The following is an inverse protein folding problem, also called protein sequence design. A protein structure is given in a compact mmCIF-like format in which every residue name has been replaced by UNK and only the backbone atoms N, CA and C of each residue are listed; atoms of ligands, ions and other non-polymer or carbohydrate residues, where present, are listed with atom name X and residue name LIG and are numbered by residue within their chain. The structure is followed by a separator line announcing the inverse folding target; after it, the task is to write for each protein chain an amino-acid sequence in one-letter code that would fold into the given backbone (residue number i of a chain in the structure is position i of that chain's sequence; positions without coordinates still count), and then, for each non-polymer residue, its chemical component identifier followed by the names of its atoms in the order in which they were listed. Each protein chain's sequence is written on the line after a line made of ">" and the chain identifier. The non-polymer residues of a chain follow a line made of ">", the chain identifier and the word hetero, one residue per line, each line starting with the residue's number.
data_IF_728362033516
#
_entry.id   IF_728362033516
#
_cell.length_a   1.000
_cell.length_b   1.000
_cell.length_c   1.000
_cell.angle_alpha   90.00
_cell.angle_beta   90.00
_cell.angle_gamma   90.00
#
_symmetry.space_group_name_H-M   'P 1'
#
loop_
_entity.id
_entity.type
_entity.pdbx_description
1 polymer ?
#
# COMPACT_ATOMS: atom_id res chain seq x y z
N UNK A 1 -33.84 -45.23 10.20
CA UNK A 1 -33.38 -43.59 10.72
C UNK A 1 -32.86 -43.21 9.74
N UNK A 2 -33.01 -43.07 8.22
CA UNK A 2 -32.39 -42.39 7.42
C UNK A 2 -31.61 -41.22 7.59
N UNK A 3 -30.59 -40.38 8.28
CA UNK A 3 -30.80 -39.10 8.14
C UNK A 3 -30.27 -38.66 6.93
N UNK A 4 -31.22 -38.47 6.40
CA UNK A 4 -31.14 -37.15 4.25
C UNK A 4 -30.23 -36.28 4.95
N UNK A 5 -28.72 -36.39 4.31
CA UNK A 5 -27.73 -35.07 4.27
C UNK A 5 -28.13 -34.66 2.97
N UNK A 6 -28.65 -33.86 2.84
CA UNK A 6 -28.97 -32.80 1.96
C UNK A 6 -27.51 -31.82 1.64
N UNK A 7 -27.27 -31.81 0.38
CA UNK A 7 -26.05 -31.50 0.36
C UNK A 7 -26.35 -29.69 0.60
N UNK A 8 -25.56 -29.23 1.12
CA UNK A 8 -26.24 -27.70 1.41
C UNK A 8 -25.77 -27.40 -0.30
N UNK A 9 -26.55 -27.08 -1.05
CA UNK A 9 -26.77 -26.26 -2.00
C UNK A 9 -25.24 -25.19 -1.87
N UNK A 10 -24.47 -24.87 -2.94
CA UNK A 10 -23.60 -24.06 -3.09
C UNK A 10 -24.70 -22.99 -4.64
N UNK A 11 -25.08 -22.02 -3.49
CA UNK A 11 -25.46 -21.00 -3.83
C UNK A 11 -24.39 -19.72 -4.79
N UNK A 12 -24.93 -20.68 -5.48
CA UNK A 12 -23.61 -19.47 -6.70
C UNK A 12 -24.37 -18.26 -6.56
N UNK A 13 -23.46 -17.80 -6.27
CA UNK A 13 -23.37 -16.21 -6.39
C UNK A 13 -23.62 -16.08 -7.59
N UNK A 14 -24.61 -15.41 -8.27
CA UNK A 14 -24.93 -14.46 -9.48
C UNK A 14 -24.06 -13.44 -9.17
N UNK A 15 -22.81 -13.42 -9.99
CA UNK A 15 -22.34 -12.03 -10.22
C UNK A 15 -22.82 -10.62 -11.15
N UNK A 16 -22.76 -9.33 -10.39
CA UNK A 16 -23.23 -8.76 -10.75
C UNK A 16 -22.93 -8.54 -12.64
N UNK A 17 -24.13 -8.50 -13.52
CA UNK A 17 -23.60 -8.06 -14.77
C UNK A 17 -22.34 -7.57 -15.11
N UNK A 18 -22.41 -6.66 -14.51
CA UNK A 18 -20.83 -5.52 -14.68
C UNK A 18 -19.62 -6.11 -14.09
N UNK A 19 -19.42 -7.09 -13.03
CA UNK A 19 -18.19 -7.68 -12.54
C UNK A 19 -17.05 -6.53 -13.11
N UNK A 20 -16.79 -7.22 -14.08
CA UNK A 20 -15.60 -7.09 -14.96
C UNK A 20 -14.77 -5.21 -14.83
N UNK A 21 -16.18 -4.38 -14.75
CA UNK A 21 -16.21 -3.06 -14.96
C UNK A 21 -15.89 -2.72 -13.29
N UNK A 22 -16.49 -3.59 -12.29
CA UNK A 22 -16.49 -3.08 -11.14
C UNK A 22 -14.91 -3.42 -10.81
N UNK A 23 -14.48 -4.96 -11.05
CA UNK A 23 -12.62 -4.82 -10.89
C UNK A 23 -12.43 -4.41 -11.72
N UNK A 24 -12.26 -3.97 -12.92
CA UNK A 24 -11.44 -2.69 -14.10
C UNK A 24 -11.55 -1.26 -13.13
N UNK A 25 -12.38 -0.70 -12.30
CA UNK A 25 -12.65 0.07 -11.45
C UNK A 25 -11.72 0.19 -10.07
N UNK A 26 -11.76 -0.61 -9.61
CA UNK A 26 -11.00 -1.29 -8.30
C UNK A 26 -9.18 -1.38 -8.73
N UNK A 27 -9.47 -2.13 -9.71
CA UNK A 27 -7.82 -2.37 -9.99
C UNK A 27 -6.75 -1.18 -10.49
N UNK A 28 -7.72 -0.50 -11.25
CA UNK A 28 -7.55 0.80 -11.93
C UNK A 28 -7.19 1.91 -11.36
N UNK A 29 -8.10 1.77 -10.17
CA UNK A 29 -8.08 3.46 -8.76
C UNK A 29 -6.50 2.56 -8.19
N UNK A 30 -6.08 1.09 -7.71
CA UNK A 30 -5.38 0.74 -6.89
C UNK A 30 -4.12 0.52 -8.24
N UNK A 31 -3.85 0.55 -9.47
CA UNK A 31 -2.96 0.61 -10.04
C UNK A 31 -2.85 2.24 -10.25
N UNK A 32 -3.19 3.29 -10.28
CA UNK A 32 -3.09 4.62 -10.39
C UNK A 32 -2.39 5.05 -9.26
N UNK A 33 -2.97 4.70 -7.83
CA UNK A 33 -2.37 5.14 -6.46
C UNK A 33 -1.38 4.25 -6.27
N UNK A 34 -1.03 3.44 -6.58
CA UNK A 34 0.64 2.88 -6.65
C UNK A 34 1.13 3.38 -6.52
N UNK A 35 1.20 4.02 -8.49
CA UNK A 35 2.01 4.15 -9.03
C UNK A 35 2.50 5.80 -8.99
N UNK A 36 1.74 6.71 -7.89
CA UNK A 36 1.90 8.16 -7.22
C UNK A 36 2.50 7.95 -6.56
N UNK A 37 2.09 6.69 -5.40
CA UNK A 37 3.07 6.54 -4.56
C UNK A 37 4.27 6.28 -4.82
N UNK A 38 4.66 5.46 -5.76
CA UNK A 38 5.96 4.90 -6.36
C UNK A 38 6.50 6.24 -6.37
N UNK A 39 5.74 7.01 -7.61
CA UNK A 39 7.24 8.11 -8.31
C UNK A 39 7.05 8.96 -7.08
N UNK A 40 5.75 9.51 -5.98
CA UNK A 40 5.93 10.33 -4.38
C UNK A 40 7.37 10.15 -4.09
N UNK A 41 7.47 8.94 -3.73
CA UNK A 41 8.90 7.91 -2.63
C UNK A 41 10.40 8.16 -3.70
N UNK A 42 9.93 8.11 -4.91
CA UNK A 42 11.44 7.84 -5.35
C UNK A 42 11.74 9.93 -5.92
N UNK A 43 10.66 10.68 -6.14
CA UNK A 43 10.86 11.94 -5.73
C UNK A 43 11.55 12.31 -4.43
N UNK A 44 11.22 12.25 -3.65
CA UNK A 44 11.89 12.03 -2.58
C UNK A 44 13.46 11.76 -2.11
N UNK A 45 13.78 10.59 -2.71
CA UNK A 45 15.03 9.77 -2.45
C UNK A 45 15.64 10.85 -3.82
N UNK A 46 15.33 10.70 -4.79
CA UNK A 46 15.94 11.46 -6.16
C UNK A 46 16.43 12.73 -5.74
N UNK A 47 15.83 14.13 -4.62
CA UNK A 47 15.67 15.32 -4.03
C UNK A 47 17.18 15.07 -2.58
N UNK A 48 16.96 13.95 -2.02
CA UNK A 48 18.33 13.55 -1.47
C UNK A 48 19.41 13.38 -2.10
N UNK A 49 19.51 12.63 -3.16
CA UNK A 49 20.99 12.76 -4.18
C UNK A 49 21.05 13.74 -4.65
N UNK A 50 19.73 14.72 -5.12
CA UNK A 50 20.22 15.73 -5.95
C UNK A 50 21.50 17.22 -4.84
N UNK A 51 20.65 17.50 -3.90
CA UNK A 51 21.11 17.80 -2.95
C UNK A 51 22.09 17.68 -2.01
N UNK A 52 22.50 16.58 -1.87
CA UNK A 52 23.76 15.90 -1.30
C UNK A 52 24.84 15.84 -2.24
N UNK A 53 24.68 15.02 -3.41
CA UNK A 53 25.61 14.55 -4.51
C UNK A 53 26.02 13.44 -3.68
N UNK A 54 25.61 12.84 -3.01
CA UNK A 54 26.12 11.89 -2.16
C UNK A 54 25.82 10.55 -2.27
N UNK A 55 26.30 9.15 -3.01
CA UNK A 55 25.98 7.83 -2.81
C UNK A 55 25.11 7.12 -1.72
N UNK A 56 25.89 7.23 -0.68
CA UNK A 56 26.13 7.35 0.59
C UNK A 56 24.58 7.51 1.06
N UNK A 57 24.18 8.97 0.86
CA UNK A 57 22.69 9.83 1.36
C UNK A 57 21.73 8.48 0.76
N UNK A 58 22.18 8.32 -1.29
CA UNK A 58 21.17 7.95 -1.51
C UNK A 58 20.92 6.15 -1.22
N UNK A 59 22.22 5.77 -0.76
CA UNK A 59 22.00 4.19 0.10
C UNK A 59 21.19 4.33 1.16
N UNK A 60 21.14 5.09 2.47
CA UNK A 60 21.01 5.47 3.41
C UNK A 60 19.10 5.86 3.00
N UNK A 61 18.59 6.59 2.15
CA UNK A 61 17.37 6.87 1.67
C UNK A 61 16.87 5.52 1.38
N UNK A 62 17.33 4.61 0.39
CA UNK A 62 16.94 3.61 0.13
C UNK A 62 16.68 2.70 1.26
N UNK A 63 17.94 3.03 2.02
CA UNK A 63 17.56 1.93 3.65
C UNK A 63 16.21 2.54 3.87
N UNK A 64 16.45 3.90 4.24
CA UNK A 64 14.91 4.10 4.82
C UNK A 64 13.51 3.52 4.24
N UNK A 65 13.73 3.63 2.79
CA UNK A 65 12.48 3.45 2.25
C UNK A 65 11.99 1.73 1.88
N UNK A 66 13.07 1.11 2.55
CA UNK A 66 12.56 -0.46 1.65
C UNK A 66 12.88 -1.25 3.06
N UNK A 67 13.88 -0.94 3.89
CA UNK A 67 14.17 -1.81 4.95
C UNK A 67 12.84 -1.73 6.06
N UNK A 68 12.38 -0.52 6.18
CA UNK A 68 11.10 -0.68 7.15
C UNK A 68 9.88 -1.67 6.42
N UNK A 69 9.71 -1.70 5.79
CA UNK A 69 8.30 -2.15 4.66
C UNK A 69 8.76 -3.64 4.39
N UNK A 70 9.94 -3.97 4.73
CA UNK A 70 10.55 -5.85 4.74
C UNK A 70 10.28 -6.30 5.92
N UNK A 71 10.62 -5.60 6.96
CA UNK A 71 10.69 -6.21 8.29
C UNK A 71 9.53 -5.78 8.48
N UNK A 72 8.44 -4.70 8.47
CA UNK A 72 6.82 -5.13 8.85
C UNK A 72 5.82 -5.62 8.07
N UNK A 73 6.10 -6.01 6.96
CA UNK A 73 5.10 -6.62 5.78
C UNK A 73 4.62 -8.02 6.33
N UNK A 74 5.50 -8.77 6.82
CA UNK A 74 4.70 -9.93 8.15
C UNK A 74 3.96 -9.62 9.27
N UNK A 75 4.39 -8.34 9.74
CA UNK A 75 3.18 -7.94 10.96
C UNK A 75 1.98 -7.48 10.21
N UNK A 76 1.97 -6.90 8.99
CA UNK A 76 1.20 -6.59 8.66
C UNK A 76 0.22 -7.23 7.37
N UNK A 77 0.98 -8.70 7.42
CA UNK A 77 -0.40 -9.83 6.73
C UNK A 77 -1.19 -10.27 8.03
N UNK A 78 -0.64 -10.50 9.57
CA UNK A 78 -1.50 -11.30 10.54
C UNK A 78 -2.30 -10.00 11.19
N UNK A 79 -2.03 -8.46 11.13
CA UNK A 79 -2.87 -7.39 11.12
C UNK A 79 -4.21 -7.44 10.31
N UNK A 80 -3.52 -7.63 8.61
CA UNK A 80 -4.94 -7.99 7.46
C UNK A 80 -5.89 -8.66 7.53
N UNK A 81 -5.27 -10.37 8.73
CA UNK A 81 -5.72 -11.09 8.73
C UNK A 81 -7.50 -11.16 9.88
N UNK A 82 -6.94 -9.89 10.83
CA UNK A 82 -7.71 -9.75 11.95
C UNK A 82 -8.74 -8.81 11.81
N UNK A 83 -8.30 -7.94 10.98
CA UNK A 83 -9.38 -6.72 10.76
C UNK A 83 -9.77 -6.74 9.63
N UNK A 84 -10.71 -5.16 9.34
CA UNK A 84 -11.25 -4.99 8.17
C UNK A 84 -10.13 -4.77 7.02
N UNK A 85 -9.99 -5.71 6.20
CA UNK A 85 -8.61 -5.16 5.07
C UNK A 85 -9.10 -3.94 4.19
N UNK A 86 -10.20 -3.48 4.28
CA UNK A 86 -10.43 -1.85 3.45
C UNK A 86 -10.22 -0.95 4.00
N UNK A 87 -10.62 -1.22 5.43
CA UNK A 87 -10.18 -0.29 6.38
C UNK A 87 -8.44 0.17 6.72
N UNK A 88 -7.78 -1.04 6.72
CA UNK A 88 -6.23 -0.91 6.64
C UNK A 88 -5.85 -0.55 5.26
N UNK A 89 -6.01 -0.69 4.23
CA UNK A 89 -5.95 0.11 2.78
C UNK A 89 -5.90 1.41 2.57
N UNK A 90 -7.36 2.09 3.09
CA UNK A 90 -7.90 3.53 3.11
C UNK A 90 -6.74 3.92 4.13
N UNK A 91 -6.25 3.47 5.47
CA UNK A 91 -5.65 4.28 6.57
C UNK A 91 -4.36 4.35 6.09
N UNK A 92 -3.89 3.39 5.26
CA UNK A 92 -2.21 3.34 5.27
C UNK A 92 -2.29 3.88 3.86
N UNK A 93 -3.21 4.44 2.67
CA UNK A 93 -2.97 5.15 1.36
C UNK A 93 -3.20 6.25 1.96
N UNK A 94 -4.04 6.58 2.78
CA UNK A 94 -4.53 8.03 3.65
C UNK A 94 -3.15 8.59 4.33
N UNK A 95 -2.51 7.88 5.10
CA UNK A 95 -1.06 7.96 5.77
C UNK A 95 -0.09 8.35 4.91
N UNK A 96 0.35 7.85 4.00
CA UNK A 96 0.97 7.62 2.97
C UNK A 96 1.10 9.44 1.87
N UNK A 97 -0.36 9.27 1.62
CA UNK A 97 -0.85 10.10 0.96
C UNK A 97 -0.66 11.32 1.58
N UNK A 98 -0.84 11.77 3.11
CA UNK A 98 -1.12 13.14 3.86
C UNK A 98 0.76 13.19 3.61
N UNK A 99 1.55 11.91 4.22
CA UNK A 99 3.27 12.32 4.49
C UNK A 99 3.40 12.70 3.48
N UNK A 100 3.34 12.28 1.96
CA UNK A 100 4.14 12.64 1.13
C UNK A 100 3.71 13.88 0.78
N UNK A 101 2.56 14.95 0.98
CA UNK A 101 1.95 16.14 0.35
C UNK A 101 2.77 16.83 1.10
N UNK A 102 2.60 16.48 3.16
CA UNK A 102 3.57 17.78 3.61
C UNK A 102 4.81 17.21 3.15
N UNK A 103 5.91 16.87 2.84
CA UNK A 103 7.04 16.46 2.57
C UNK A 103 7.00 17.31 1.00
N UNK A 104 6.27 17.33 -0.33
CA UNK A 104 6.52 17.98 -1.20
C UNK A 104 6.27 19.42 -0.89
N UNK A 105 5.29 19.84 0.32
CA UNK A 105 5.44 21.37 0.45
C UNK A 105 6.44 22.00 1.16
N UNK A 106 6.47 20.96 2.16
CA UNK A 106 7.99 21.37 3.02
C UNK A 106 9.50 21.24 1.90
N UNK A 107 9.75 20.74 0.69
CA UNK A 107 10.67 20.77 -0.17
C UNK A 107 10.50 22.03 -1.48
N UNK A 108 8.95 22.37 -1.46
CA UNK A 108 8.63 23.53 -2.46
C UNK A 108 9.20 24.94 -1.50
N UNK A 109 8.52 24.74 -0.22
CA UNK A 109 9.09 25.97 0.53
C UNK A 109 10.61 25.82 1.19
N UNK A 110 11.39 24.88 0.80
CA UNK A 110 13.05 25.22 1.18
C UNK A 110 13.61 24.98 2.10
N UNK A 111 12.58 24.23 3.26
CA UNK A 111 12.18 24.84 4.43
C UNK A 111 12.40 23.23 5.04
N UNK A 112 13.60 21.94 4.15
CA UNK A 112 13.41 20.83 4.62
C UNK A 112 15.09 20.51 4.45
N UNK A 113 15.09 19.84 6.00
CA UNK A 113 16.21 19.15 6.34
C UNK A 113 16.33 17.73 5.81
N UNK A 114 17.44 17.21 5.36
CA UNK A 114 17.74 15.49 5.00
C UNK A 114 17.39 14.47 6.10
N UNK A 115 17.64 14.67 7.64
CA UNK A 115 17.06 14.08 8.31
C UNK A 115 15.53 13.96 8.32
N UNK A 116 14.73 14.68 7.95
CA UNK A 116 13.67 14.90 8.21
C UNK A 116 12.73 14.34 6.78
N UNK A 117 13.77 14.55 5.85
CA UNK A 117 13.42 13.60 4.72
C UNK A 117 13.69 12.20 4.49
N UNK A 118 14.86 11.46 5.47
CA UNK A 118 14.72 10.59 6.10
C UNK A 118 13.80 9.90 6.77
N UNK A 119 13.13 10.90 7.90
CA UNK A 119 12.30 10.27 8.42
C UNK A 119 11.03 9.64 7.73
N UNK A 120 10.71 10.77 6.65
CA UNK A 120 9.76 11.07 5.97
C UNK A 120 9.67 8.82 4.84
N UNK A 121 10.83 9.04 4.66
CA UNK A 121 10.83 7.57 3.66
C UNK A 121 10.69 6.54 4.52
N UNK A 122 10.75 6.36 6.19
CA UNK A 122 10.78 5.73 7.31
C UNK A 122 9.14 5.68 7.34
N UNK A 123 8.18 6.55 7.54
CA UNK A 123 7.24 6.83 7.90
C UNK A 123 6.03 6.22 6.37
N UNK A 124 6.78 6.28 5.44
CA UNK A 124 6.08 6.01 3.76
C UNK A 124 6.46 4.48 3.88
N UNK A 125 7.33 3.85 4.25
CA UNK A 125 8.17 2.81 4.39
C UNK A 125 6.65 1.97 5.42
N UNK A 126 6.43 2.32 6.52
CA UNK A 126 5.37 1.89 7.65
C UNK A 126 4.67 1.72 6.96
N UNK A 127 4.01 3.01 6.11
CA UNK A 127 2.43 2.35 5.35
C UNK A 127 2.41 1.60 4.73
N UNK A 128 3.12 1.45 4.21
CA UNK A 128 3.24 0.76 2.88
C UNK A 128 3.59 -0.85 3.33
N UNK A 129 4.55 -1.28 4.39
CA UNK A 129 3.86 -2.25 5.02
C UNK A 129 2.88 -3.24 5.61
N UNK A 130 2.11 -1.99 5.50
CA UNK A 130 0.70 -2.29 5.99
C UNK A 130 -0.59 -2.57 4.33
N UNK A 131 -0.30 -1.85 4.06
CA UNK A 131 -0.91 -1.53 2.32
C UNK A 131 -0.85 -3.12 1.52
N UNK A 132 0.65 -3.88 1.68
CA UNK A 132 0.75 -4.21 0.44
C UNK A 132 -0.01 -6.05 0.98
N UNK A 133 0.48 -6.28 2.09
CA UNK A 133 -0.50 -7.75 2.48
C UNK A 133 -2.06 -7.44 2.54
N UNK A 134 -2.04 -6.25 2.88
CA UNK A 134 -3.81 -6.28 2.84
C UNK A 134 -4.60 -6.44 1.67
N UNK A 135 -3.90 -5.60 0.39
CA UNK A 135 -4.51 -5.95 -1.24
C UNK A 135 -3.93 -7.29 -1.44
N UNK A 136 -3.01 -7.82 -1.10
CA UNK A 136 -2.63 -9.69 -1.52
C UNK A 136 -3.62 -10.06 -0.83
N UNK A 137 -4.49 -10.14 0.24
CA UNK A 137 -5.33 -10.55 0.74
C UNK A 137 -6.71 -10.20 0.30
N UNK A 138 -7.13 -9.44 -0.26
CA UNK A 138 -8.34 -8.92 -0.57
C UNK A 138 -8.10 -9.45 -2.02
N UNK A 139 -7.44 -9.45 -3.12
CA UNK A 139 -7.89 -10.19 -4.10
C UNK A 139 -8.31 -11.36 -4.70
N UNK A 140 -8.22 -12.58 -3.39
CA UNK A 140 -9.17 -13.76 -3.75
C UNK A 140 -10.51 -14.00 -3.20
N UNK A 141 -10.91 -12.97 -2.44
CA UNK A 141 -12.06 -12.63 -2.62
C UNK A 141 -12.95 -11.35 -3.63
N UNK A 142 -12.29 -10.95 -4.66
CA UNK A 142 -12.53 -10.68 -5.83
C UNK A 142 -12.87 -11.46 -7.58
N UNK A 143 -12.83 -12.59 -7.15
CA UNK A 143 -12.39 -13.80 -8.41
C UNK A 143 -13.60 -14.52 -8.14
N UNK A 144 -14.75 -14.76 -8.67
CA UNK A 144 -15.33 -15.67 -8.82
C UNK A 144 -14.58 -17.10 -8.48
N UNK A 145 -14.85 -17.85 -7.69
CA UNK A 145 -15.01 -19.55 -7.85
C UNK A 145 -15.42 -19.85 -9.09
N UNK A 146 -15.21 -20.86 -9.98
CA UNK A 146 -15.28 -21.48 -10.89
C UNK A 146 -16.14 -22.45 -10.38
#
# INVERSE_FOLDING_TARGET
>A
MTASTAPLSAAGRELPKRWLAIIATIWGGQAASMITSYAAGYAVVWYITETTGSAIMLAAAAICAYLPQGLLSPFGGVIADKHNRKLIMIAADGAVGLISLVAGVLILAGDVSIPLLLAVCIARAVGQAFHSPAMMAAMPMLVPDK
#
